data_IF_204473550592
#
_entry.id   IF_204473550592
#
_cell.length_a   1.000
_cell.length_b   1.000
_cell.length_c   1.000
_cell.angle_alpha   90.00
_cell.angle_beta   90.00
_cell.angle_gamma   90.00
#
_symmetry.space_group_name_H-M   'P 1'
#
loop_
_entity.id
_entity.type
_entity.pdbx_description
1 polymer ?
#
# COMPACT_ATOMS: atom_id res chain seq x y z
N UNK A 1 14.64 13.11 -9.27
CA UNK A 1 15.68 12.57 -10.45
C UNK A 1 15.32 12.46 -12.03
N UNK A 2 16.51 12.79 -12.52
CA UNK A 2 16.16 12.36 -14.36
C UNK A 2 15.54 11.01 -14.53
N UNK A 3 14.41 10.36 -15.60
CA UNK A 3 13.95 9.24 -15.56
C UNK A 3 15.25 8.29 -15.59
N UNK A 4 16.72 8.72 -16.48
CA UNK A 4 17.19 7.74 -16.86
C UNK A 4 18.25 7.26 -15.70
N UNK A 5 18.43 7.78 -14.83
CA UNK A 5 19.08 6.85 -13.02
C UNK A 5 18.37 6.07 -12.58
N UNK A 6 16.70 6.36 -12.57
CA UNK A 6 16.21 4.94 -11.85
C UNK A 6 16.07 3.83 -13.28
N UNK A 7 16.01 4.16 -14.37
CA UNK A 7 16.12 2.88 -15.24
C UNK A 7 16.95 2.32 -15.21
N UNK A 8 17.93 3.10 -14.75
CA UNK A 8 19.71 2.43 -15.00
C UNK A 8 20.08 1.27 -13.69
N UNK A 9 19.08 1.49 -12.65
CA UNK A 9 18.68 1.06 -11.26
C UNK A 9 18.07 -0.32 -11.90
N UNK A 10 17.17 0.25 -12.19
CA UNK A 10 16.07 -0.46 -12.36
C UNK A 10 16.70 -2.18 -13.23
N UNK A 11 17.45 -1.83 -14.21
CA UNK A 11 17.64 -2.58 -15.23
C UNK A 11 19.25 -3.52 -14.32
N UNK A 12 20.07 -2.55 -13.66
CA UNK A 12 20.79 -3.08 -12.99
C UNK A 12 20.08 -4.48 -11.89
N UNK A 13 19.60 -4.16 -11.30
CA UNK A 13 18.64 -5.09 -10.36
C UNK A 13 17.73 -6.29 -10.95
N UNK A 14 17.55 -5.55 -12.36
CA UNK A 14 16.84 -6.90 -13.13
C UNK A 14 18.24 -7.69 -13.93
N UNK A 15 19.41 -7.68 -13.67
CA UNK A 15 20.53 -8.30 -14.18
C UNK A 15 20.29 -9.24 -13.82
N UNK A 16 21.26 -10.78 -14.51
CA UNK A 16 21.46 -11.68 -14.36
C UNK A 16 22.97 -12.11 -13.19
N UNK A 17 23.69 -10.74 -13.16
CA UNK A 17 24.22 -10.55 -11.76
C UNK A 17 24.19 -9.98 -10.40
N UNK A 18 22.66 -9.55 -10.78
CA UNK A 18 22.21 -9.47 -9.26
C UNK A 18 21.53 -9.96 -8.17
N UNK A 19 21.58 -11.19 -8.38
CA UNK A 19 21.39 -12.45 -7.46
C UNK A 19 22.53 -12.76 -6.56
N UNK A 20 23.97 -12.83 -7.61
CA UNK A 20 25.23 -13.43 -7.26
C UNK A 20 25.89 -12.00 -6.25
N UNK A 21 25.64 -11.13 -6.69
CA UNK A 21 26.14 -9.69 -5.40
C UNK A 21 25.50 -9.59 -4.63
N UNK A 22 23.99 -9.61 -4.82
CA UNK A 22 22.79 -9.66 -3.44
C UNK A 22 23.42 -10.95 -2.29
N UNK A 23 23.91 -12.18 -2.90
CA UNK A 23 23.78 -13.07 -2.31
C UNK A 23 25.15 -13.03 -1.33
N UNK A 24 26.34 -12.33 -2.06
CA UNK A 24 27.44 -11.92 -1.18
C UNK A 24 27.08 -10.79 -0.05
N UNK A 25 26.23 -9.88 -0.40
CA UNK A 25 26.15 -8.68 0.51
C UNK A 25 25.20 -9.11 1.60
N UNK A 26 24.85 -10.80 1.41
CA UNK A 26 23.90 -10.97 2.58
C UNK A 26 24.87 -11.71 3.56
N UNK A 27 25.81 -12.64 2.80
CA UNK A 27 26.39 -13.86 3.28
C UNK A 27 27.39 -12.43 4.55
N UNK A 28 27.52 -11.29 4.62
CA UNK A 28 29.09 -10.30 5.34
C UNK A 28 27.82 -9.50 6.59
N UNK A 29 26.49 -10.42 6.50
CA UNK A 29 25.55 -9.90 7.56
C UNK A 29 24.98 -8.85 7.36
N UNK A 30 25.07 -8.14 6.35
CA UNK A 30 24.10 -6.73 6.50
C UNK A 30 22.60 -7.26 6.27
N UNK A 31 21.84 -6.26 7.01
CA UNK A 31 20.20 -6.17 6.62
C UNK A 31 20.01 -6.24 5.25
N UNK A 32 18.43 -7.00 5.08
CA UNK A 32 18.54 -6.96 3.34
C UNK A 32 18.48 -5.72 2.41
N UNK A 33 17.86 -4.63 3.31
CA UNK A 33 17.68 -3.44 2.44
C UNK A 33 18.98 -2.76 2.25
N UNK A 34 19.88 -2.79 3.48
CA UNK A 34 21.01 -2.21 2.73
C UNK A 34 22.04 -3.24 2.09
N UNK A 35 22.20 -4.92 2.01
CA UNK A 35 22.83 -5.82 1.16
C UNK A 35 22.05 -5.09 -0.25
N UNK A 36 20.76 -5.29 -0.19
CA UNK A 36 20.10 -4.85 -1.43
C UNK A 36 20.97 -3.22 -2.10
N UNK A 37 21.02 -2.52 -1.31
CA UNK A 37 21.68 -0.86 -1.81
C UNK A 37 23.01 -1.01 -2.23
N UNK A 38 23.72 -1.73 -1.57
CA UNK A 38 25.19 -2.62 -1.82
C UNK A 38 25.76 -2.93 -3.19
N UNK A 39 24.99 -4.40 -2.98
CA UNK A 39 24.87 -4.72 -4.63
C UNK A 39 24.39 -3.91 -5.68
N UNK A 40 23.28 -3.68 -5.46
CA UNK A 40 23.08 -2.60 -6.41
C UNK A 40 24.00 -1.21 -7.13
N UNK A 41 24.69 -0.64 -5.86
CA UNK A 41 26.02 -0.08 -6.06
C UNK A 41 26.87 -0.67 -6.66
N UNK A 42 27.33 -1.86 -6.56
CA UNK A 42 28.33 -2.73 -7.42
C UNK A 42 28.21 -2.62 -8.82
N UNK A 43 26.89 -2.62 -9.19
CA UNK A 43 25.96 -3.21 -10.33
C UNK A 43 26.09 -1.82 -11.44
N UNK A 44 25.16 -0.72 -10.53
CA UNK A 44 25.34 0.58 -11.06
C UNK A 44 25.43 2.17 -10.35
N UNK A 45 26.66 2.16 -9.95
CA UNK A 45 27.34 3.61 -9.24
C UNK A 45 26.11 4.27 -9.11
N UNK A 46 26.15 4.76 -7.94
CA UNK A 46 24.71 5.56 -7.27
C UNK A 46 23.29 4.98 -7.44
N UNK A 47 22.87 3.48 -7.24
CA UNK A 47 22.17 3.20 -7.62
C UNK A 47 21.86 3.11 -5.46
N UNK A 48 22.66 2.58 -5.10
CA UNK A 48 22.46 2.84 -3.57
C UNK A 48 21.62 4.23 -2.75
N UNK A 49 21.90 5.65 -3.11
CA UNK A 49 21.27 6.58 -3.00
C UNK A 49 20.04 6.45 -3.29
N UNK A 50 19.76 5.79 -4.67
CA UNK A 50 18.42 5.73 -5.13
C UNK A 50 17.60 5.34 -4.49
N UNK A 51 17.70 3.98 -3.50
CA UNK A 51 17.46 2.96 -2.75
C UNK A 51 16.93 3.62 -0.97
N UNK A 52 17.27 4.71 -1.26
CA UNK A 52 17.36 5.15 0.29
C UNK A 52 15.98 5.91 0.39
N UNK A 53 14.98 6.58 -0.89
CA UNK A 53 13.87 7.11 -0.46
C UNK A 53 12.84 6.25 -0.87
N UNK A 54 11.43 6.36 -0.18
CA UNK A 54 10.13 5.64 -0.84
C UNK A 54 10.05 5.72 -2.02
N UNK A 55 9.65 7.19 -2.55
CA UNK A 55 9.75 7.45 -3.80
C UNK A 55 10.35 6.98 -4.82
N UNK A 56 11.60 6.67 -5.04
CA UNK A 56 12.73 6.51 -5.79
C UNK A 56 12.61 4.89 -5.62
N UNK A 57 12.43 3.95 -4.83
CA UNK A 57 12.13 2.97 -4.87
C UNK A 57 11.22 2.37 -5.39
N UNK A 58 10.25 3.19 -5.28
CA UNK A 58 8.62 3.08 -5.97
C UNK A 58 8.91 3.39 -7.64
N UNK A 59 9.70 4.27 -7.70
CA UNK A 59 9.91 4.81 -9.41
C UNK A 59 10.96 3.68 -9.75
N UNK A 60 12.29 2.86 -9.02
CA UNK A 60 12.84 2.42 -9.53
C UNK A 60 11.50 0.56 -9.70
N UNK A 61 10.60 0.16 -9.00
CA UNK A 61 10.16 -1.15 -9.26
C UNK A 61 9.29 -0.46 -10.38
N UNK A 62 8.61 0.59 -10.58
CA UNK A 62 8.14 1.29 -11.51
C UNK A 62 8.79 0.13 -12.93
N UNK A 63 9.82 1.53 -13.24
CA UNK A 63 10.77 0.64 -13.81
C UNK A 63 11.36 -0.85 -14.36
N UNK A 64 11.49 -1.60 -13.07
CA UNK A 64 11.48 -3.06 -13.43
C UNK A 64 10.19 -3.67 -13.92
N UNK A 65 8.79 -3.25 -13.23
CA UNK A 65 7.77 -3.75 -14.34
C UNK A 65 7.49 -3.30 -15.13
N UNK A 66 7.66 -2.01 -15.65
CA UNK A 66 7.76 -1.81 -17.60
C UNK A 66 8.70 -3.00 -18.17
N UNK A 67 9.93 -2.96 -17.98
CA UNK A 67 11.05 -3.92 -18.53
C UNK A 67 10.75 -5.04 -18.47
N UNK A 68 10.21 -5.89 -17.64
CA UNK A 68 9.62 -7.09 -17.25
C UNK A 68 8.64 -7.85 -18.22
N UNK A 69 7.82 -6.64 -18.17
CA UNK A 69 6.29 -6.70 -19.19
C UNK A 69 6.71 -6.56 -20.59
N UNK A 70 7.44 -5.78 -20.88
CA UNK A 70 7.94 -5.32 -22.35
C UNK A 70 7.06 -4.29 -22.26
N UNK A 71 6.47 -3.59 -21.50
CA UNK A 71 5.69 -2.77 -21.67
C UNK A 71 6.06 -0.96 -22.70
N UNK A 72 5.64 -0.83 -23.97
CA UNK A 72 5.51 0.87 -23.78
C UNK A 72 5.63 1.74 -23.79
N UNK A 73 5.62 2.27 -22.46
CA UNK A 73 5.45 2.93 -21.95
C UNK A 73 6.62 3.99 -21.59
N UNK A 74 6.88 5.17 -21.17
CA UNK A 74 7.71 6.14 -21.20
C UNK A 74 7.37 6.81 -19.36
N UNK A 75 8.32 6.33 -18.77
CA UNK A 75 8.53 7.01 -17.45
C UNK A 75 8.99 8.91 -17.15
N UNK A 76 8.18 9.47 -16.50
CA UNK A 76 8.16 10.90 -16.24
C UNK A 76 8.43 11.34 -14.79
N UNK A 77 9.60 11.11 -14.34
CA UNK A 77 9.42 11.38 -12.53
C UNK A 77 9.62 12.99 -12.63
N UNK A 78 8.94 12.70 -11.59
CA UNK A 78 8.72 14.68 -10.94
C UNK A 78 9.29 14.94 -9.81
N UNK A 79 10.17 16.25 -10.02
CA UNK A 79 11.05 16.35 -8.32
C UNK A 79 9.41 16.62 -7.23
N UNK A 80 9.94 15.66 -6.18
CA UNK A 80 8.83 16.44 -5.13
C UNK A 80 8.63 17.60 -4.52
N UNK A 81 7.87 18.42 -4.52
CA UNK A 81 8.15 20.06 -3.82
C UNK A 81 7.59 19.71 -2.34
N UNK A 82 8.39 20.70 -1.31
CA UNK A 82 7.83 20.60 -0.37
C UNK A 82 8.37 19.75 0.78
N UNK A 83 7.55 19.00 1.64
CA UNK A 83 7.94 18.08 2.94
C UNK A 83 8.24 16.91 2.59
N UNK A 84 9.39 16.09 3.00
CA UNK A 84 9.63 14.88 2.84
C UNK A 84 8.74 13.86 3.37
N UNK A 85 8.72 12.87 2.81
CA UNK A 85 8.18 11.65 2.95
C UNK A 85 7.97 11.19 4.49
N UNK A 86 6.59 11.64 5.45
CA UNK A 86 6.48 11.22 6.72
C UNK A 86 7.20 12.24 7.84
N UNK A 87 7.36 13.24 7.42
CA UNK A 87 8.16 14.18 8.49
C UNK A 87 6.75 15.23 8.43
N UNK A 88 6.86 16.09 9.38
CA UNK A 88 6.18 17.07 10.35
C UNK A 88 6.43 18.23 9.49
N UNK A 89 7.75 18.18 9.05
CA UNK A 89 8.63 19.94 8.25
C UNK A 89 6.79 19.51 7.08
N UNK A 90 6.77 21.34 7.32
CA UNK A 90 5.72 22.11 6.23
C UNK A 90 6.77 22.79 4.73
N UNK A 91 6.68 22.97 4.07
CA UNK A 91 6.90 23.65 2.84
C UNK A 91 5.71 24.82 2.09
N UNK A 92 6.17 25.11 1.48
CA UNK A 92 5.23 26.15 0.55
C UNK A 92 6.19 26.56 -0.84
N UNK A 93 5.18 26.52 -1.41
CA UNK A 93 5.47 26.73 -3.47
C UNK A 93 4.09 27.31 -3.74
N UNK A 94 4.59 28.43 -4.26
CA UNK A 94 3.57 29.54 -5.10
C UNK A 94 2.73 30.01 -3.87
N UNK A 95 2.62 30.13 -2.79
CA UNK A 95 1.96 30.33 -1.75
C UNK A 95 1.20 29.28 -1.15
N UNK A 96 0.78 28.40 -1.79
CA UNK A 96 0.08 27.01 -1.23
C UNK A 96 0.84 26.42 -0.11
N UNK A 97 0.56 26.33 0.85
CA UNK A 97 1.14 24.76 2.01
C UNK A 97 0.92 23.29 1.87
N UNK A 98 2.57 22.95 1.75
CA UNK A 98 2.95 21.53 1.29
C UNK A 98 2.69 20.78 2.38
N UNK A 99 2.27 19.70 2.91
CA UNK A 99 2.17 18.68 4.18
C UNK A 99 2.54 17.44 3.67
N UNK A 100 3.33 16.27 4.26
CA UNK A 100 3.13 15.02 3.65
C UNK A 100 1.71 14.63 4.04
N UNK A 101 1.49 13.31 3.59
CA UNK A 101 0.11 12.87 3.71
C UNK A 101 -0.12 12.48 5.04
N UNK A 102 1.04 11.87 5.76
CA UNK A 102 0.57 11.29 7.19
C UNK A 102 0.54 12.79 8.26
N UNK A 103 1.38 13.82 7.93
CA UNK A 103 1.29 14.78 8.95
C UNK A 103 -0.65 15.32 8.69
N UNK A 104 -0.89 15.49 7.21
CA UNK A 104 -2.04 16.09 7.28
C UNK A 104 -3.03 14.82 8.41
N UNK A 105 -2.95 13.94 8.46
CA UNK A 105 -3.55 12.92 8.72
C UNK A 105 -3.48 12.94 10.03
N UNK A 106 -2.38 13.02 10.91
CA UNK A 106 -2.10 13.80 12.21
C UNK A 106 -2.78 14.58 12.58
N UNK A 107 -2.53 15.77 12.03
CA UNK A 107 -3.74 17.11 12.46
C UNK A 107 -5.25 16.84 11.93
N UNK A 108 -5.53 15.98 10.91
CA UNK A 108 -7.13 15.76 11.16
C UNK A 108 -7.06 15.08 12.56
N UNK A 109 -6.38 13.73 13.21
CA UNK A 109 -6.50 12.94 14.43
C UNK A 109 -6.81 14.00 15.59
N UNK A 110 -5.94 15.25 15.37
CA UNK A 110 -5.51 15.82 17.00
C UNK A 110 -6.21 17.39 16.68
N UNK A 111 -6.35 17.50 15.55
CA UNK A 111 -7.26 18.78 15.99
C UNK A 111 -8.51 19.14 15.14
N UNK A 112 -8.74 17.76 14.40
CA UNK A 112 -10.11 17.84 13.58
C UNK A 112 -9.99 18.01 11.63
N UNK A 113 -10.76 18.17 11.22
CA UNK A 113 -10.89 17.22 9.65
C UNK A 113 -10.67 19.46 8.81
N UNK A 114 -11.06 19.95 10.02
CA UNK A 114 -10.83 21.38 9.26
C UNK A 114 -9.37 21.91 9.47
N UNK A 115 -8.59 21.26 10.20
CA UNK A 115 -6.57 21.49 10.43
C UNK A 115 -5.83 20.90 8.56
N UNK A 116 -6.99 20.57 8.16
CA UNK A 116 -5.98 20.17 6.72
C UNK A 116 -6.06 21.30 5.62
N UNK A 117 -7.51 21.71 6.35
CA UNK A 117 -7.81 23.37 4.93
C UNK A 117 -6.39 23.76 4.01
N UNK A 118 -5.16 24.07 4.98
CA UNK A 118 -4.23 25.09 4.26
C UNK A 118 -3.31 23.94 3.04
N UNK A 119 -3.81 22.72 3.50
CA UNK A 119 -2.81 21.89 2.78
C UNK A 119 -3.45 21.16 1.47
N UNK A 120 -4.93 21.25 1.61
CA UNK A 120 -5.80 20.61 0.49
C UNK A 120 -6.48 21.32 0.04
N UNK A 121 -6.54 20.82 -1.64
CA UNK A 121 -7.32 22.12 -2.39
C UNK A 121 -8.73 22.08 -2.12
N UNK A 122 -9.60 23.42 -2.24
CA UNK A 122 -10.76 23.86 -1.73
C UNK A 122 -12.24 22.63 -2.09
N UNK A 123 -11.90 22.11 -3.24
CA UNK A 123 -13.20 21.33 -3.77
C UNK A 123 -12.51 20.04 -3.27
N UNK A 124 -11.04 19.58 -2.48
CA UNK A 124 -11.15 18.09 -1.79
C UNK A 124 -11.85 18.14 -0.21
N UNK A 125 -11.20 19.78 0.12
CA UNK A 125 -11.77 19.70 1.48
C UNK A 125 -13.29 19.53 1.79
N UNK A 126 -14.00 20.39 0.97
CA UNK A 126 -15.46 20.14 1.11
C UNK A 126 -15.90 18.72 0.95
N UNK A 127 -15.43 18.00 0.27
CA UNK A 127 -15.65 16.06 0.29
C UNK A 127 -15.12 15.81 1.10
N UNK A 128 -14.08 15.71 1.83
CA UNK A 128 -13.20 15.50 3.13
C UNK A 128 -14.27 15.94 4.61
N UNK A 129 -15.03 17.37 4.46
CA UNK A 129 -15.94 17.70 5.46
C UNK A 129 -16.94 16.84 5.63
N UNK A 130 -18.05 16.62 4.23
CA UNK A 130 -18.86 16.20 4.37
C UNK A 130 -18.50 14.43 4.12
N UNK A 131 -17.55 13.91 4.52
CA UNK A 131 -16.87 12.38 4.90
C UNK A 131 -16.78 12.40 6.01
N UNK A 132 -16.35 13.72 6.89
CA UNK A 132 -16.23 13.48 8.87
C UNK A 132 -17.71 13.94 8.85
N UNK A 133 -18.57 14.59 8.36
CA UNK A 133 -19.89 14.99 9.35
C UNK A 133 -21.04 13.73 9.16
N UNK A 134 -20.52 12.71 7.65
CA UNK A 134 -21.50 11.29 7.72
C UNK A 134 -20.41 10.27 8.37
N UNK A 135 -19.40 10.41 9.43
CA UNK A 135 -18.59 9.52 9.75
C UNK A 135 -18.04 8.70 9.26
N UNK A 136 -17.66 9.13 7.76
CA UNK A 136 -16.99 7.96 7.08
C UNK A 136 -15.53 8.13 6.91
N UNK A 137 -14.84 9.28 8.12
CA UNK A 137 -13.38 8.95 8.32
C UNK A 137 -13.29 7.33 9.16
N UNK A 138 -12.12 6.47 9.11
CA UNK A 138 -11.64 5.92 9.51
C UNK A 138 -11.13 5.95 11.10
N UNK A 139 -12.01 4.97 12.22
CA UNK A 139 -11.96 5.41 13.51
C UNK A 139 -11.10 4.16 13.96
N UNK A 140 -9.78 5.18 14.85
CA UNK A 140 -8.54 4.04 15.33
C UNK A 140 -8.86 2.86 16.23
N UNK A 141 -9.56 3.45 17.17
CA UNK A 141 -10.28 2.31 18.37
C UNK A 141 -11.34 1.68 17.51
N UNK A 142 -11.76 1.64 16.61
CA UNK A 142 -12.74 0.58 15.89
C UNK A 142 -12.05 0.14 15.12
N UNK A 143 -10.93 0.33 14.75
CA UNK A 143 -9.82 -0.40 13.61
C UNK A 143 -8.91 -1.06 14.49
N UNK A 144 -8.77 -0.90 15.72
CA UNK A 144 -7.67 -1.14 17.08
C UNK A 144 -8.83 -2.38 17.31
N UNK A 145 -9.55 -2.40 17.68
CA UNK A 145 -10.63 -3.58 18.43
C UNK A 145 -10.77 -4.70 17.21
N UNK A 146 -11.09 -4.18 16.08
CA UNK A 146 -11.41 -5.37 14.99
C UNK A 146 -10.23 -6.37 14.59
N UNK A 147 -8.77 -5.34 14.57
CA UNK A 147 -7.56 -6.05 14.20
C UNK A 147 -7.51 -7.08 15.55
N UNK A 148 -7.29 -6.76 16.38
CA UNK A 148 -7.45 -7.83 17.80
C UNK A 148 -8.27 -8.60 17.74
N UNK A 149 -9.38 -8.25 17.69
CA UNK A 149 -10.74 -9.56 17.89
C UNK A 149 -10.43 -10.58 16.55
N UNK A 150 -10.08 -10.19 15.12
CA UNK A 150 -9.64 -11.54 14.21
C UNK A 150 -8.22 -12.15 14.35
N UNK A 151 -7.35 -11.38 15.07
CA UNK A 151 -6.22 -11.83 15.27
C UNK A 151 -5.90 -13.28 16.36
N UNK A 152 -6.79 -12.59 17.40
CA UNK A 152 -7.18 -13.61 18.39
C UNK A 152 -7.94 -15.04 18.35
N UNK A 153 -8.53 -14.64 17.41
CA UNK A 153 -9.44 -16.09 16.81
C UNK A 153 -8.63 -17.05 16.09
N UNK A 154 -7.68 -16.62 16.04
CA UNK A 154 -6.70 -17.40 14.64
C UNK A 154 -5.70 -18.40 15.74
N UNK A 155 -5.14 -19.70 15.24
CA UNK A 155 -4.30 -20.73 15.87
C UNK A 155 -2.81 -20.19 15.01
N UNK A 156 -1.57 -20.83 15.90
CA UNK A 156 -0.35 -20.43 15.45
C UNK A 156 -0.30 -21.24 14.21
N UNK A 157 -0.91 -22.56 13.81
CA UNK A 157 -1.11 -22.97 12.11
C UNK A 157 -2.16 -22.62 11.48
N UNK A 158 -2.87 -21.79 11.41
CA UNK A 158 -3.54 -21.07 10.96
C UNK A 158 -2.50 -19.91 10.20
N UNK A 159 -1.96 -19.04 11.37
CA UNK A 159 -0.86 -17.95 11.21
C UNK A 159 -0.03 -18.44 10.26
N UNK A 160 0.70 -19.70 10.00
CA UNK A 160 2.01 -19.84 9.44
C UNK A 160 1.64 -20.22 8.00
N UNK A 161 0.51 -20.27 7.64
CA UNK A 161 -0.27 -20.22 6.41
C UNK A 161 -0.55 -19.02 5.80
N UNK A 162 -0.29 -18.26 6.05
CA UNK A 162 -0.08 -16.53 6.01
C UNK A 162 0.25 -15.84 4.84
N UNK A 163 0.27 -14.99 4.19
CA UNK A 163 1.44 -14.11 3.08
C UNK A 163 2.08 -13.62 4.56
N UNK A 164 3.19 -13.72 3.97
CA UNK A 164 4.35 -12.81 5.14
C UNK A 164 4.83 -13.13 6.21
N UNK A 165 3.65 -14.70 6.60
CA UNK A 165 4.58 -15.66 7.82
C UNK A 165 6.09 -16.23 7.37
N UNK A 166 6.22 -16.75 8.19
CA UNK A 166 6.83 -17.55 8.49
C UNK A 166 8.61 -17.19 9.25
N UNK A 167 9.51 -17.96 9.55
CA UNK A 167 10.66 -17.69 10.76
C UNK A 167 10.78 -17.35 11.58
N UNK A 168 9.11 -18.04 12.11
CA UNK A 168 9.05 -17.82 13.59
C UNK A 168 7.91 -16.24 13.93
N UNK A 169 7.69 -15.68 12.78
CA UNK A 169 6.97 -14.17 12.74
C UNK A 169 5.61 -14.17 13.59
N UNK A 170 4.89 -15.71 12.62
CA UNK A 170 3.68 -16.23 13.15
C UNK A 170 3.56 -16.52 14.46
N UNK A 171 4.39 -17.13 15.11
CA UNK A 171 4.69 -16.91 16.60
C UNK A 171 4.36 -16.19 17.32
N UNK A 172 5.60 -15.13 16.88
CA UNK A 172 5.37 -13.66 17.32
C UNK A 172 4.16 -12.63 17.57
N UNK A 173 3.58 -12.88 16.33
CA UNK A 173 2.38 -11.93 15.88
C UNK A 173 1.00 -12.68 17.11
N UNK A 174 1.06 -14.26 16.87
CA UNK A 174 -0.11 -14.75 18.33
C UNK A 174 1.05 -14.37 19.55
N UNK A 175 1.83 -14.16 20.00
CA UNK A 175 1.72 -13.80 21.57
C UNK A 175 1.65 -12.17 21.96
N UNK A 176 1.65 -11.43 20.62
CA UNK A 176 1.69 -10.45 20.87
C UNK A 176 0.33 -9.68 20.60
N UNK A 177 -0.61 -10.66 19.82
CA UNK A 177 -2.06 -10.59 20.16
C UNK A 177 -2.55 -11.02 21.40
N UNK A 178 -1.93 -11.70 21.96
CA UNK A 178 -2.88 -11.82 23.28
C UNK A 178 -2.70 -10.84 24.04
N UNK A 179 -1.52 -10.21 24.25
CA UNK A 179 -1.37 -9.60 25.57
C UNK A 179 -1.43 -7.95 24.66
N UNK A 180 -1.41 -7.44 23.48
CA UNK A 180 -1.87 -6.11 22.87
C UNK A 180 -2.66 -5.75 23.54
N UNK A 181 -2.91 -4.37 23.86
CA UNK A 181 -4.39 -3.90 24.22
C UNK A 181 -4.95 -3.17 23.51
N UNK A 182 -3.99 -2.61 22.18
CA UNK A 182 -4.17 -1.20 21.13
C UNK A 182 -3.47 -2.23 19.84
N UNK A 183 -4.08 -1.85 19.10
CA UNK A 183 -2.98 -2.31 17.63
C UNK A 183 -1.38 -1.43 17.50
N UNK A 184 -1.47 -0.26 17.91
CA UNK A 184 0.24 0.43 18.35
C UNK A 184 0.77 -0.34 19.05
N UNK A 185 0.06 -1.01 20.21
CA UNK A 185 1.19 -1.75 21.15
C UNK A 185 1.04 -3.04 20.46
N UNK A 186 0.20 -3.48 19.69
CA UNK A 186 0.77 -4.44 19.26
C UNK A 186 1.68 -4.69 18.09
N UNK A 187 1.78 -3.22 17.43
CA UNK A 187 2.84 -3.05 16.54
C UNK A 187 4.34 -2.57 17.14
N UNK A 188 4.03 -2.34 18.55
CA UNK A 188 5.29 -1.75 19.05
C UNK A 188 5.61 -3.64 19.55
N UNK A 189 4.88 -4.68 19.82
CA UNK A 189 5.45 -5.96 20.30
C UNK A 189 6.07 -6.36 18.90
N UNK A 190 5.84 -6.30 18.16
CA UNK A 190 6.14 -7.11 17.07
C UNK A 190 7.73 -6.57 16.53
N UNK A 191 8.15 -5.14 16.99
CA UNK A 191 8.90 -4.80 16.00
C UNK A 191 10.37 -5.47 16.45
N UNK A 192 11.04 -5.55 15.45
CA UNK A 192 12.44 -6.01 15.16
C UNK A 192 13.31 -5.57 14.82
N UNK A 193 14.54 -5.93 15.11
CA UNK A 193 15.65 -5.25 13.81
C UNK A 193 15.92 -5.43 12.42
N UNK A 194 15.59 -6.73 12.40
CA UNK A 194 15.36 -7.38 11.26
C UNK A 194 14.13 -7.58 10.41
N UNK A 195 13.15 -6.85 10.84
CA UNK A 195 11.76 -6.25 9.91
C UNK A 195 11.13 -4.77 10.08
N UNK A 196 11.00 -4.28 8.61
CA UNK A 196 10.85 -3.03 8.69
C UNK A 196 9.45 -2.97 9.63
N UNK A 197 8.98 -1.68 9.95
CA UNK A 197 7.81 -1.54 10.66
C UNK A 197 6.89 -1.46 9.69
N UNK A 198 6.65 -1.38 8.20
CA UNK A 198 5.96 -1.15 7.23
C UNK A 198 5.67 -3.03 6.32
N UNK A 199 6.56 -3.85 6.39
CA UNK A 199 6.58 -4.86 6.57
C UNK A 199 5.48 -6.18 7.77
N UNK A 200 6.04 -5.60 8.92
CA UNK A 200 5.27 -5.81 10.46
C UNK A 200 3.23 -5.26 9.94
N UNK A 201 3.64 -4.20 9.48
CA UNK A 201 1.73 -3.70 9.35
C UNK A 201 1.32 -4.63 8.38
N UNK A 202 2.19 -4.66 7.23
CA UNK A 202 1.51 -5.44 6.11
C UNK A 202 1.05 -6.90 6.58
N UNK A 203 1.90 -7.58 7.22
CA UNK A 203 1.81 -8.83 7.99
C UNK A 203 0.08 -9.17 8.70
N UNK A 204 -0.09 -8.24 9.25
CA UNK A 204 -0.98 -7.69 10.11
C UNK A 204 -2.81 -7.63 9.71
N UNK A 205 -2.54 -6.75 8.57
CA UNK A 205 -3.46 -7.25 7.43
C UNK A 205 -3.51 -7.57 6.94
N UNK A 206 -2.47 -8.83 6.33
CA UNK A 206 -2.37 -9.99 5.37
C UNK A 206 -3.32 -11.09 5.97
N UNK A 207 -3.17 -10.93 7.73
CA UNK A 207 -3.65 -11.58 8.87
C UNK A 207 -5.16 -11.70 9.13
N UNK A 208 -5.23 -10.32 9.14
CA UNK A 208 -6.78 -9.84 9.60
C UNK A 208 -7.54 -10.07 8.15
N UNK A 209 -6.84 -10.14 6.52
CA UNK A 209 -7.71 -10.21 5.76
C UNK A 209 -7.60 -11.91 5.12
N UNK A 210 -6.71 -12.72 6.03
CA UNK A 210 -6.57 -14.21 5.60
C UNK A 210 -5.90 -14.23 4.00
N UNK A 211 -5.00 -13.21 4.11
CA UNK A 211 -4.39 -13.16 2.78
C UNK A 211 -3.47 -14.74 3.17
N UNK A 212 -3.66 -15.88 2.03
CA UNK A 212 -3.09 -17.32 1.80
C UNK A 212 -1.82 -16.71 1.75
N UNK A 213 -0.33 -17.63 1.79
CA UNK A 213 0.78 -17.37 1.54
C UNK A 213 1.32 -17.52 -0.07
N UNK A 214 0.21 -18.30 -0.95
CA UNK A 214 0.59 -18.70 -2.08
C UNK A 214 -0.01 -17.19 -2.89
N UNK A 215 -0.72 -16.18 -2.23
CA UNK A 215 -0.91 -14.83 -2.54
C UNK A 215 -2.11 -14.71 -3.19
N UNK A 216 -2.20 -13.56 -4.09
CA UNK A 216 -3.20 -12.89 -4.66
C UNK A 216 -2.74 -13.15 -6.04
N UNK A 217 -3.52 -13.06 -7.16
CA UNK A 217 -3.07 -13.14 -8.50
C UNK A 217 -2.25 -12.33 -8.83
N UNK A 218 -0.86 -12.60 -9.62
CA UNK A 218 0.50 -12.03 -9.57
C UNK A 218 0.30 -11.10 -10.79
N UNK A 219 -0.74 -10.92 -11.44
CA UNK A 219 -1.42 -9.54 -12.15
C UNK A 219 -2.56 -9.46 -12.14
N UNK A 220 -3.08 -7.58 -12.22
CA UNK A 220 -4.57 -7.87 -11.91
C UNK A 220 -5.47 -8.44 -12.93
N UNK A 221 -6.36 -9.12 -12.25
CA UNK A 221 -7.58 -9.86 -13.21
C UNK A 221 -8.90 -9.25 -13.96
N UNK A 222 -9.17 -7.85 -13.27
CA UNK A 222 -9.42 -7.20 -13.81
C UNK A 222 -9.80 -5.11 -14.04
N UNK A 223 -10.10 -4.35 -14.38
CA UNK A 223 -10.27 -2.77 -14.08
C UNK A 223 -11.19 -2.71 -13.87
N UNK A 224 -11.30 -2.09 -11.86
CA UNK A 224 -12.76 -1.25 -11.86
C UNK A 224 -12.18 -0.09 -11.74
N UNK A 225 -13.38 0.65 -12.45
CA UNK A 225 -13.46 1.67 -12.76
C UNK A 225 -13.99 2.58 -11.66
N UNK A 226 -13.73 3.33 -10.77
CA UNK A 226 -14.43 3.71 -9.02
C UNK A 226 -14.90 4.99 -9.43
N UNK A 227 -14.18 6.01 -10.49
CA UNK A 227 -14.65 7.36 -11.22
C UNK A 227 -14.03 7.36 -12.28
N UNK A 228 -14.57 8.34 -13.31
CA UNK A 228 -14.09 8.59 -14.51
C UNK A 228 -14.82 9.72 -15.21
N UNK A 229 -14.16 10.84 -16.06
CA UNK A 229 -15.11 11.15 -16.64
C UNK A 229 -16.18 10.64 -17.67
N UNK A 230 -17.06 10.79 -18.02
CA UNK A 230 -18.13 10.58 -18.73
C UNK A 230 -17.61 10.40 -20.41
N UNK A 231 -17.14 11.15 -20.99
CA UNK A 231 -16.07 11.32 -21.97
C UNK A 231 -14.87 10.26 -22.21
N UNK A 232 -14.53 9.63 -20.56
CA UNK A 232 -13.16 8.71 -20.58
C UNK A 232 -13.67 7.58 -20.86
N UNK A 233 -14.91 6.95 -20.86
CA UNK A 233 -15.27 5.76 -20.56
C UNK A 233 -15.34 5.04 -22.12
N UNK A 234 -15.40 5.50 -22.96
CA UNK A 234 -14.85 4.86 -24.04
C UNK A 234 -13.82 4.20 -24.13
N UNK A 235 -12.66 4.57 -23.98
CA UNK A 235 -11.39 4.02 -23.56
C UNK A 235 -10.80 3.00 -23.25
N UNK A 236 -12.32 2.41 -22.27
CA UNK A 236 -12.16 0.83 -21.96
C UNK A 236 -11.92 -0.29 -22.49
N UNK A 237 -12.61 -0.08 -23.65
CA UNK A 237 -12.87 -1.02 -24.64
C UNK A 237 -11.37 -1.37 -25.46
N UNK A 238 -10.18 -0.48 -25.17
CA UNK A 238 -8.91 -0.82 -25.50
C UNK A 238 -8.12 -1.67 -24.01
N UNK A 239 -9.10 -1.81 -23.02
CA UNK A 239 -8.36 -2.63 -22.24
C UNK A 239 -8.34 -4.14 -22.51
N UNK A 240 -7.10 -4.39 -22.20
CA UNK A 240 -6.57 -5.81 -22.24
C UNK A 240 -7.09 -7.19 -21.12
N UNK A 241 -7.89 -6.61 -20.24
CA UNK A 241 -7.66 -7.46 -19.53
C UNK A 241 -9.30 -7.42 -19.30
N UNK A 242 -10.53 -7.79 -18.52
CA UNK A 242 -11.87 -7.36 -18.16
C UNK A 242 -12.31 -6.10 -17.37
N UNK A 243 -12.78 -5.07 -18.39
CA UNK A 243 -12.70 -3.64 -17.73
C UNK A 243 -14.19 -3.34 -17.18
N UNK A 244 -14.66 -2.43 -16.19
CA UNK A 244 -16.01 -2.16 -15.85
C UNK A 244 -16.31 -1.35 -15.05
N UNK A 245 -17.35 -0.93 -14.61
CA UNK A 245 -17.63 0.27 -13.22
C UNK A 245 -18.54 -0.42 -12.56
N UNK A 246 -18.47 -1.31 -12.32
CA UNK A 246 -19.29 -2.48 -11.43
C UNK A 246 -18.29 -3.99 -10.83
N UNK A 247 -18.33 -4.35 -9.85
CA UNK A 247 -17.38 -5.66 -9.44
C UNK A 247 -18.19 -6.98 -9.76
N UNK A 248 -19.61 -6.66 -9.28
CA UNK A 248 -20.80 -7.20 -9.86
C UNK A 248 -20.67 -7.99 -11.61
N UNK A 249 -20.70 -6.73 -12.42
CA UNK A 249 -20.54 -6.87 -13.92
C UNK A 249 -18.94 -7.91 -14.69
N UNK A 250 -17.81 -7.24 -13.05
CA UNK A 250 -16.70 -8.34 -13.57
C UNK A 250 -16.34 -9.49 -13.42
N UNK A 251 -17.34 -10.23 -11.90
CA UNK A 251 -17.08 -11.24 -11.38
C UNK A 251 -18.04 -12.58 -12.43
N UNK A 252 -17.09 -13.70 -12.12
CA UNK A 252 -18.42 -14.82 -12.40
C UNK A 252 -18.06 -15.99 -13.60
N UNK A 253 -16.74 -15.93 -13.99
CA UNK A 253 -16.26 -17.27 -15.00
C UNK A 253 -14.69 -17.39 -14.54
N UNK A 254 -14.18 -16.61 -13.97
CA UNK A 254 -12.88 -17.00 -13.42
C UNK A 254 -12.45 -17.17 -12.39
N UNK A 255 -12.02 -18.54 -12.13
CA UNK A 255 -11.48 -18.26 -10.56
C UNK A 255 -10.65 -17.13 -9.98
N UNK A 256 -9.42 -16.61 -10.72
CA UNK A 256 -8.58 -15.72 -10.42
C UNK A 256 -9.47 -14.60 -10.11
N UNK A 257 -10.49 -14.23 -11.35
CA UNK A 257 -11.37 -12.82 -10.63
C UNK A 257 -12.00 -12.83 -9.27
N UNK A 258 -12.67 -14.19 -9.45
CA UNK A 258 -13.32 -14.33 -8.06
C UNK A 258 -12.68 -14.23 -6.52
N UNK A 259 -11.37 -14.89 -6.70
CA UNK A 259 -10.43 -14.63 -5.46
C UNK A 259 -9.97 -12.99 -5.53
N UNK A 260 -9.72 -12.68 -6.34
CA UNK A 260 -9.24 -10.58 -6.38
C UNK A 260 -10.96 -10.13 -5.69
N UNK A 261 -12.02 -10.24 -6.71
CA UNK A 261 -12.88 -9.67 -6.27
C UNK A 261 -13.51 -10.16 -4.55
N UNK A 262 -13.21 -11.39 -4.10
CA UNK A 262 -13.80 -11.40 -2.75
C UNK A 262 -12.79 -10.92 -1.78
N UNK A 263 -11.30 -10.65 -2.13
CA UNK A 263 -10.12 -10.05 -1.40
C UNK A 263 -10.59 -8.47 -1.15
N UNK A 264 -11.44 -7.80 -2.66
CA UNK A 264 -10.99 -6.93 -2.69
C UNK A 264 -12.89 -6.79 -1.53
N UNK A 265 -13.50 -7.48 -1.73
CA UNK A 265 -15.08 -6.90 -0.63
C UNK A 265 -14.55 -7.34 0.52
N UNK A 266 -13.79 -8.29 1.02
CA UNK A 266 -13.65 -8.39 2.39
C UNK A 266 -12.69 -7.07 3.27
N UNK A 267 -11.63 -6.39 1.70
CA UNK A 267 -11.13 -5.46 2.86
C UNK A 267 -11.71 -3.92 2.77
N UNK A 268 -12.55 -4.01 1.57
CA UNK A 268 -13.91 -3.05 1.88
C UNK A 268 -14.84 -3.03 3.02
N UNK A 269 -15.43 -4.33 3.13
CA UNK A 269 -16.13 -4.54 4.30
C UNK A 269 -15.78 -4.13 5.76
N UNK A 270 -14.20 -4.96 5.70
CA UNK A 270 -13.49 -4.65 6.98
C UNK A 270 -13.03 -2.78 6.72
N UNK A 271 -12.57 -2.06 6.49
CA UNK A 271 -12.45 -0.89 6.09
C UNK A 271 -14.10 0.21 6.47
N UNK A 272 -15.47 -0.55 6.31
CA UNK A 272 -16.59 -0.13 6.45
C UNK A 272 -16.96 0.24 8.19
N UNK A 273 -16.40 -1.30 8.47
CA UNK A 273 -16.49 -1.50 10.35
C UNK A 273 -15.80 -0.57 10.85
N UNK A 274 -14.48 -0.43 10.56
CA UNK A 274 -13.92 0.72 11.00
C UNK A 274 -13.80 2.18 10.97
N UNK A 275 -14.88 2.31 11.00
CA UNK A 275 -15.35 3.97 10.07
C UNK A 275 -15.81 4.53 11.55
N UNK A 276 -15.94 5.64 11.82
CA UNK A 276 -17.21 6.28 13.00
C UNK A 276 -18.54 6.17 13.22
N UNK A 277 -18.90 6.15 11.83
CA UNK A 277 -19.84 5.45 11.63
C UNK A 277 -19.77 4.21 10.56
N UNK A 278 -20.52 2.76 11.17
CA UNK A 278 -20.20 1.78 10.87
C UNK A 278 -21.29 1.55 9.75
N UNK A 279 -20.76 1.23 8.36
CA UNK A 279 -22.25 0.76 7.39
C UNK A 279 -22.16 -0.95 7.10
N UNK A 280 -23.35 -0.68 6.46
CA UNK A 280 -23.26 -2.37 6.22
C UNK A 280 -22.28 -3.13 4.91
N UNK A 281 -22.00 -4.00 5.18
CA UNK A 281 -21.19 -5.10 4.24
C UNK A 281 -21.93 -5.49 3.17
N UNK A 282 -20.80 -5.62 1.73
CA UNK A 282 -21.54 -5.54 -0.03
C UNK A 282 -21.21 -4.43 -0.55
N UNK A 283 -20.58 -3.41 0.20
CA UNK A 283 -20.57 -2.12 -0.92
C UNK A 283 -19.59 -2.19 -1.67
N UNK A 284 -18.50 -3.17 -1.58
CA UNK A 284 -17.96 -3.39 -3.21
C UNK A 284 -18.47 -3.88 -4.41
N UNK A 285 -20.05 -4.53 -3.98
CA UNK A 285 -20.71 -4.87 -5.39
C UNK A 285 -21.85 -4.28 -5.74
N UNK A 286 -22.06 -3.14 -4.32
CA UNK A 286 -23.05 -2.05 -4.68
C UNK A 286 -22.58 -0.76 -5.17
N UNK A 287 -21.66 -0.44 -5.01
CA UNK A 287 -20.77 1.18 -5.07
C UNK A 287 -21.37 1.27 -6.48
N UNK A 288 -21.96 2.82 -6.78
CA UNK A 288 -21.84 2.72 -8.64
C UNK A 288 -20.92 3.46 -8.49
N UNK A 289 -20.10 3.70 -9.94
CA UNK A 289 -18.90 4.72 -10.58
C UNK A 289 -19.15 5.98 -9.95
N UNK A 290 -18.15 7.06 -9.89
CA UNK A 290 -18.71 8.50 -9.91
C UNK A 290 -18.13 8.78 -11.00
N UNK A 291 -19.15 9.47 -11.62
CA UNK A 291 -18.92 10.11 -12.96
C UNK A 291 -18.99 11.45 -12.76
N UNK A 292 -17.60 12.46 -13.53
CA UNK A 292 -17.29 13.33 -13.55
C UNK A 292 -18.21 14.09 -15.21
#
# INVERSE_FOLDING_TARGET
PEPAPLQAAAAALCSAAFPAALRSQLESGLPFAAARAAAAETLCPGAADLLQTPNNILGIEYCKAILRQGAAMQLLPLPRLGAAHGTAQTGQVQGQALASASHIRQLVHTQGIKAASPFVPQAAMELYRQAAEQGQLADPEKFSTAVLTLLRTKTPEQLSTLRGAGEGLENRLYAAAREAETVNDLYDRLKTKRYPTARLRRLVLDAVLDVPAAGLPALPPYLLVLGAKRSALPLLKHAKIPAGTSLAGLTGQDQKLQIAADMHSKAVDFSLLCRYKIQPMGFAYTAHVVLL
#
